data_IF_177583585944
#
_entry.id   IF_177583585944
#
_cell.length_a   1.000
_cell.length_b   1.000
_cell.length_c   1.000
_cell.angle_alpha   90.00
_cell.angle_beta   90.00
_cell.angle_gamma   90.00
#
_symmetry.space_group_name_H-M   'P 1'
#
loop_
_entity.id
_entity.type
_entity.pdbx_description
1 polymer ?
#
# COMPACT_ATOMS: atom_id res chain seq x y z
N UNK A 1 7.98 9.18 -2.45
CA UNK A 1 7.41 9.65 -1.55
C UNK A 1 8.86 9.09 -0.65
N UNK A 2 8.60 10.27 0.78
CA UNK A 2 9.34 10.64 1.53
C UNK A 2 9.01 10.39 2.52
N UNK A 3 7.71 10.41 2.87
CA UNK A 3 7.16 9.96 4.60
C UNK A 3 5.51 10.20 3.75
N UNK A 4 4.78 9.82 5.16
CA UNK A 4 3.56 9.58 5.33
C UNK A 4 2.82 7.97 5.03
N UNK A 5 1.54 8.40 4.40
CA UNK A 5 0.52 6.74 4.65
C UNK A 5 -0.03 6.72 3.54
N UNK A 6 -0.52 6.29 2.30
CA UNK A 6 -1.00 6.37 1.10
C UNK A 6 -2.21 5.07 1.10
N UNK A 7 -3.43 4.97 0.88
CA UNK A 7 -4.41 4.34 0.85
C UNK A 7 -4.40 3.95 -0.90
N UNK A 8 -4.22 3.34 -1.48
CA UNK A 8 -4.86 2.90 -3.35
C UNK A 8 -6.18 2.42 -3.28
N UNK A 9 -7.14 2.86 -3.90
CA UNK A 9 -8.48 2.56 -4.03
C UNK A 9 -8.70 1.13 -5.06
N UNK A 10 -7.76 1.35 -5.90
CA UNK A 10 -7.80 1.04 -7.13
C UNK A 10 -6.39 0.02 -7.81
N UNK A 11 -6.37 -0.10 -9.09
CA UNK A 11 -4.59 -0.96 -9.49
C UNK A 11 -3.78 0.33 -9.48
N UNK A 12 -2.84 -0.45 -9.40
CA UNK A 12 -1.45 0.22 -10.09
C UNK A 12 -0.86 0.33 -11.18
N UNK A 13 -0.12 0.87 -11.85
CA UNK A 13 0.80 0.77 -13.06
C UNK A 13 1.94 0.19 -12.69
N UNK A 14 2.50 0.21 -13.89
CA UNK A 14 3.81 -0.49 -13.75
C UNK A 14 5.41 0.42 -13.04
N UNK A 15 6.13 -0.22 -12.56
CA UNK A 15 7.06 0.64 -11.82
C UNK A 15 6.64 1.63 -10.38
N UNK A 16 5.47 0.59 -10.09
CA UNK A 16 4.53 1.19 -8.77
C UNK A 16 5.92 1.30 -7.39
N UNK A 17 5.89 2.73 -7.12
CA UNK A 17 6.96 2.73 -5.85
C UNK A 17 8.28 2.86 -6.06
N UNK A 18 8.79 3.41 -7.50
CA UNK A 18 10.10 3.87 -7.34
C UNK A 18 10.47 5.03 -6.84
N UNK A 19 11.59 5.24 -5.95
CA UNK A 19 11.98 6.40 -5.52
C UNK A 19 11.56 6.48 -4.45
N UNK A 20 10.89 5.35 -3.63
CA UNK A 20 10.14 5.49 -2.54
C UNK A 20 11.15 5.36 -1.53
N UNK A 21 11.96 6.32 -0.55
CA UNK A 21 12.68 5.98 0.20
C UNK A 21 12.10 6.11 1.53
N UNK A 22 10.81 6.22 1.71
CA UNK A 22 9.89 6.30 2.70
C UNK A 22 8.65 6.73 3.21
N UNK A 23 8.07 6.08 4.42
CA UNK A 23 6.19 6.02 4.33
C UNK A 23 5.96 4.52 3.60
N UNK A 24 4.28 4.62 4.14
CA UNK A 24 4.03 3.12 3.42
C UNK A 24 2.64 3.59 2.56
N UNK A 25 2.38 2.88 1.61
CA UNK A 25 1.47 2.62 1.04
C UNK A 25 1.16 1.10 1.20
N UNK A 26 -0.55 1.07 1.23
CA UNK A 26 -1.64 0.20 0.65
C UNK A 26 -1.99 -0.07 -0.30
N UNK A 27 -1.92 -1.10 -1.40
CA UNK A 27 -2.63 -1.44 -2.30
C UNK A 27 -3.53 -2.88 -2.35
N UNK A 28 -4.64 -2.29 -2.87
CA UNK A 28 -5.51 -3.73 -3.19
C UNK A 28 -4.58 -4.78 -4.20
N UNK A 29 -4.54 -5.69 -4.07
CA UNK A 29 -3.78 -6.89 -5.23
C UNK A 29 -5.10 -7.67 -5.65
N UNK A 30 -5.97 -7.17 -6.34
CA UNK A 30 -6.93 -7.66 -6.45
C UNK A 30 -6.97 -8.50 -7.84
N UNK A 31 -5.79 -8.45 -8.32
CA UNK A 31 -5.59 -9.44 -9.78
C UNK A 31 -3.69 -10.12 -9.22
N UNK A 32 -3.59 -10.19 -7.87
CA UNK A 32 -2.44 -11.01 -7.80
C UNK A 32 -1.15 -10.85 -8.46
N UNK A 33 -0.92 -9.88 -9.31
CA UNK A 33 0.02 -9.25 -9.92
C UNK A 33 0.95 -8.05 -9.53
N UNK A 34 0.23 -7.62 -7.88
CA UNK A 34 1.25 -6.25 -7.80
C UNK A 34 2.55 -6.85 -7.56
N UNK A 35 2.60 -8.00 -7.19
CA UNK A 35 4.98 -8.30 -7.35
C UNK A 35 5.50 -7.93 -8.25
N UNK A 36 4.76 -7.98 -9.74
CA UNK A 36 5.28 -7.51 -10.84
C UNK A 36 5.63 -6.36 -11.44
N UNK A 37 4.41 -5.16 -10.68
CA UNK A 37 4.07 -4.03 -11.19
C UNK A 37 4.95 -2.78 -10.03
N UNK A 38 5.34 -3.58 -8.98
CA UNK A 38 6.20 -2.48 -7.99
C UNK A 38 7.99 -2.97 -8.52
N UNK A 39 8.47 -1.46 -7.67
CA UNK A 39 9.88 -1.34 -8.22
C UNK A 39 10.79 -1.63 -6.61
N UNK A 40 11.75 -2.95 -6.29
CA UNK A 40 12.21 -3.38 -5.30
C UNK A 40 13.24 -3.05 -4.93
N UNK A 41 13.64 -1.78 -5.72
CA UNK A 41 15.05 -1.31 -5.22
C UNK A 41 15.30 -0.79 -3.81
N UNK A 42 13.77 -0.28 -2.99
CA UNK A 42 13.61 0.45 -2.28
C UNK A 42 13.04 0.51 -1.10
N UNK A 43 11.85 -0.54 -1.86
CA UNK A 43 10.63 -0.75 -0.86
C UNK A 43 10.64 -2.16 -0.82
N UNK A 44 10.01 -3.15 0.22
CA UNK A 44 9.70 -4.32 0.26
C UNK A 44 8.20 -4.54 0.18
N UNK A 45 7.86 -5.70 -0.32
CA UNK A 45 6.37 -6.28 -0.44
C UNK A 45 6.32 -6.61 1.24
N UNK A 46 5.31 -6.39 1.54
CA UNK A 46 4.49 -7.13 2.68
C UNK A 46 3.07 -7.70 2.88
N UNK A 47 2.80 -8.71 3.08
CA UNK A 47 1.44 -8.78 3.03
C UNK A 47 0.77 -8.43 4.37
N UNK A 48 -0.38 -7.71 4.38
CA UNK A 48 -1.66 -7.34 5.76
C UNK A 48 -1.31 -8.63 6.16
N UNK A 49 -1.26 -8.62 7.96
CA UNK A 49 -1.58 -9.47 8.51
C UNK A 49 -2.95 -9.00 9.69
N UNK A 50 -2.50 -9.79 10.88
CA UNK A 50 -3.79 -9.11 11.73
C UNK A 50 -3.11 -8.46 13.05
N UNK A 51 -1.67 -8.43 12.98
CA UNK A 51 -0.88 -7.94 13.84
C UNK A 51 -1.50 -6.42 14.47
N UNK A 52 -0.68 -6.01 15.26
CA UNK A 52 -1.41 -4.76 15.51
C UNK A 52 -0.81 -3.02 15.17
N UNK A 53 0.03 -3.61 13.64
CA UNK A 53 0.72 -2.54 12.92
C UNK A 53 -0.47 -2.71 12.23
N UNK A 54 -0.30 -3.68 11.33
CA UNK A 54 -2.13 -3.72 10.44
C UNK A 54 -2.89 -3.41 10.64
N UNK A 55 -3.33 -3.28 12.21
CA UNK A 55 -5.11 -2.94 12.61
C UNK A 55 -4.86 -1.84 12.53
N UNK A 56 -4.10 -0.48 13.03
CA UNK A 56 -4.37 0.95 13.23
C UNK A 56 -5.00 1.51 11.14
N UNK A 57 -4.32 0.57 10.26
CA UNK A 57 -4.42 0.52 8.87
C UNK A 57 -6.01 0.59 8.39
N UNK A 58 -5.94 -0.69 9.11
CA UNK A 58 -7.81 -1.49 8.88
C UNK A 58 -8.85 -0.71 9.09
N UNK A 59 -8.46 0.40 10.58
CA UNK A 59 -9.56 1.62 10.80
C UNK A 59 -9.30 2.19 9.80
N UNK A 60 -8.11 2.80 9.76
CA UNK A 60 -7.91 4.48 8.73
C UNK A 60 -8.68 4.10 7.04
N UNK A 61 -8.87 2.70 7.15
CA UNK A 61 -9.25 2.24 5.64
C UNK A 61 -10.67 2.15 5.87
N UNK A 62 -11.40 1.87 6.86
CA UNK A 62 -12.69 1.81 7.11
C UNK A 62 -13.35 3.38 7.37
N UNK A 63 -12.76 4.63 7.48
CA UNK A 63 -13.07 5.76 7.56
C UNK A 63 -12.81 6.13 6.35
N UNK A 64 -11.74 5.63 5.16
CA UNK A 64 -12.00 6.14 4.21
C UNK A 64 -13.04 5.85 3.47
N UNK A 65 -13.35 4.43 3.77
CA UNK A 65 -14.45 3.74 2.74
C UNK A 65 -16.23 3.80 3.30
N UNK A 66 -16.29 5.13 4.43
CA UNK A 66 -17.46 5.77 4.55
C UNK A 66 -17.46 7.38 4.46
N UNK A 67 -16.41 7.54 3.67
CA UNK A 67 -16.45 9.07 2.94
C UNK A 67 -17.51 9.27 2.09
N UNK A 68 -18.07 10.14 1.94
CA UNK A 68 -19.16 10.10 0.72
C UNK A 68 -18.52 10.71 -0.72
#
# INVERSE_FOLDING_TARGET
>A
MTGGVVVVLGGTGRNFAAGMSGGIAYVPDEKGDFNIRFNPAMVELEKITEDETDRDIMAHLEEIRELP
#
